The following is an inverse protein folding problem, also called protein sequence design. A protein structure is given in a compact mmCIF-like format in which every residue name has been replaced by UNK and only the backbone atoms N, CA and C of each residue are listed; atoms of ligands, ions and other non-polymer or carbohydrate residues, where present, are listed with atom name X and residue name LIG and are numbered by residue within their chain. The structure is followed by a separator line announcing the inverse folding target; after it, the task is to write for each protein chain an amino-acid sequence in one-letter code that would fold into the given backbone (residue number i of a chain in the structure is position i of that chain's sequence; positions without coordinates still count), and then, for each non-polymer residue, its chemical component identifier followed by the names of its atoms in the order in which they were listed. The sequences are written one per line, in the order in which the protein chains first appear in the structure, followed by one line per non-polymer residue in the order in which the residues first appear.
data_IF_003350565532
#
_entry.id   IF_003350565532
#
_cell.length_a   1.000
_cell.length_b   1.000
_cell.length_c   1.000
_cell.angle_alpha   90.00
_cell.angle_beta   90.00
_cell.angle_gamma   90.00
#
_symmetry.space_group_name_H-M   'P 1'
#
loop_
_entity.id
_entity.type
_entity.pdbx_description
1 polymer ?
#
# COMPACT_ATOMS: atom_id res chain seq x y z
N UNK A 1 4.60 21.38 2.73
CA UNK A 1 3.55 20.81 2.44
C UNK A 1 3.06 19.55 3.81
N UNK A 2 1.50 19.98 4.16
CA UNK A 2 0.99 19.15 5.22
C UNK A 2 0.39 17.52 4.47
N UNK A 3 1.23 17.02 5.15
CA UNK A 3 1.08 15.41 4.57
C UNK A 3 0.21 14.77 6.56
N UNK A 4 -0.86 13.90 6.48
CA UNK A 4 -1.53 13.24 7.21
C UNK A 4 -0.71 11.80 7.27
N UNK A 5 0.06 11.76 8.38
CA UNK A 5 0.37 10.61 9.63
C UNK A 5 -0.48 9.60 10.03
N UNK A 6 -1.13 9.04 9.55
CA UNK A 6 -1.83 7.64 10.30
C UNK A 6 -1.74 6.90 10.39
N UNK A 7 -1.29 6.40 11.41
CA UNK A 7 -0.98 4.92 12.30
C UNK A 7 -1.88 4.17 11.52
N UNK A 8 -3.26 4.18 11.81
CA UNK A 8 -4.70 3.34 11.96
C UNK A 8 -4.53 3.22 10.11
N UNK A 9 -4.20 4.49 9.44
CA UNK A 9 -4.66 4.51 8.10
C UNK A 9 -5.76 4.22 7.42
N UNK A 10 -6.42 5.25 8.38
CA UNK A 10 -8.73 5.31 8.41
C UNK A 10 -7.90 6.72 7.72
N UNK A 11 -7.36 7.66 7.31
CA UNK A 11 -7.14 8.79 6.55
C UNK A 11 -6.11 8.86 5.55
N UNK A 12 -6.77 9.74 4.35
CA UNK A 12 -5.89 9.68 3.18
C UNK A 12 -5.08 10.56 3.40
N UNK A 13 -3.74 10.04 3.12
CA UNK A 13 -2.50 11.02 3.28
C UNK A 13 -3.10 12.12 1.80
N UNK A 14 -2.73 12.65 2.13
CA UNK A 14 -3.25 14.09 0.91
C UNK A 14 -1.65 13.93 0.14
N UNK A 15 -0.69 13.79 0.50
CA UNK A 15 0.23 14.12 -0.33
C UNK A 15 1.25 12.46 -1.05
N UNK A 16 -0.35 11.58 -1.11
CA UNK A 16 -0.56 10.51 -1.89
C UNK A 16 -1.36 10.69 -2.74
N UNK A 17 -2.57 11.02 -2.11
CA UNK A 17 -3.80 10.69 -3.06
C UNK A 17 -4.55 12.23 -3.47
N UNK A 18 -3.80 13.40 -3.12
CA UNK A 18 -4.69 14.76 -3.74
C UNK A 18 -3.46 15.83 -3.83
N UNK A 19 -3.96 16.87 -3.35
CA UNK A 19 -3.09 17.92 -3.45
C UNK A 19 -3.04 18.32 -2.08
N UNK A 20 -2.11 18.30 -1.55
CA UNK A 20 -1.80 18.60 0.27
C UNK A 20 -1.58 20.57 0.15
N UNK A 21 -2.02 20.35 1.32
CA UNK A 21 -1.77 21.81 1.89
C UNK A 21 -0.87 22.60 1.82
N UNK A 22 -0.54 23.42 0.82
CA UNK A 22 1.02 24.25 0.66
C UNK A 22 0.96 25.58 1.87
N UNK A 23 1.65 24.88 3.35
CA UNK A 23 2.47 26.29 3.89
C UNK A 23 3.41 26.78 3.32
N UNK A 24 3.27 28.06 2.63
CA UNK A 24 4.67 28.71 2.07
C UNK A 24 5.40 28.90 3.02
N UNK A 25 6.84 28.90 2.77
CA UNK A 25 7.58 29.08 3.84
C UNK A 25 7.53 30.04 4.99
N UNK A 26 7.91 29.40 6.24
CA UNK A 26 7.68 29.86 7.92
C UNK A 26 8.84 30.43 7.94
N UNK A 27 8.86 31.55 8.73
CA UNK A 27 10.57 32.08 9.48
C UNK A 27 10.00 31.74 10.87
N UNK A 28 11.73 31.20 11.38
CA UNK A 28 11.98 31.10 12.76
C UNK A 28 10.70 31.70 13.37
N UNK A 29 10.34 30.73 14.66
CA UNK A 29 8.84 31.54 15.33
C UNK A 29 7.77 32.16 15.25
N UNK A 30 7.42 31.92 13.19
CA UNK A 30 6.13 31.81 13.21
C UNK A 30 5.24 31.12 13.05
N UNK A 31 3.58 31.94 13.90
CA UNK A 31 2.85 30.88 13.95
C UNK A 31 1.98 31.47 12.97
N UNK A 32 1.48 30.55 12.38
CA UNK A 32 0.53 30.39 11.08
C UNK A 32 -0.84 29.83 10.67
N UNK A 33 -1.94 30.56 11.18
CA UNK A 33 -2.60 29.49 10.98
C UNK A 33 -3.23 29.35 9.82
N UNK A 34 -3.21 28.16 9.74
CA UNK A 34 -3.81 27.01 8.53
C UNK A 34 -4.86 26.96 8.51
N UNK A 35 -6.17 27.26 7.53
CA UNK A 35 -7.48 27.18 7.69
C UNK A 35 -7.86 25.97 7.22
N UNK A 36 -8.85 25.10 8.42
CA UNK A 36 -9.63 24.32 8.38
C UNK A 36 -8.59 22.87 7.21
N UNK A 37 -8.00 21.83 7.84
CA UNK A 37 -7.56 20.55 7.32
C UNK A 37 -9.36 20.08 7.20
N UNK A 38 -9.29 19.48 5.99
CA UNK A 38 -10.02 18.27 5.83
C UNK A 38 -9.56 17.10 5.47
N UNK A 39 -9.69 15.99 6.26
CA UNK A 39 -9.38 14.64 6.29
C UNK A 39 -10.07 13.73 5.54
N UNK A 40 -10.14 13.55 4.98
CA UNK A 40 -10.77 12.39 4.03
C UNK A 40 -10.32 10.79 4.29
N UNK A 41 -11.52 10.40 4.89
CA UNK A 41 -11.63 8.64 5.03
C UNK A 41 -11.14 7.85 3.68
N UNK A 42 -10.85 6.85 3.62
CA UNK A 42 -10.14 5.95 2.42
C UNK A 42 -10.67 4.66 3.58
N UNK A 43 -10.90 3.55 2.36
CA UNK A 43 -11.00 1.85 2.49
C UNK A 43 -9.70 1.78 2.88
N UNK A 44 -9.67 0.60 3.75
CA UNK A 44 -8.26 0.01 4.44
C UNK A 44 -8.48 -1.68 3.50
N UNK A 45 -7.45 -1.14 2.39
CA UNK A 45 -6.74 -2.46 1.36
C UNK A 45 -5.80 -3.29 2.38
N UNK A 46 -6.48 -4.06 2.48
CA UNK A 46 -5.22 -5.49 2.95
C UNK A 46 -4.64 -6.33 2.05
N UNK A 47 -3.18 -6.51 1.70
CA UNK A 47 -3.00 -7.50 0.69
C UNK A 47 -2.11 -8.45 1.86
N UNK A 48 -2.94 -9.79 1.75
CA UNK A 48 -2.76 -11.13 2.53
C UNK A 48 -1.48 -12.02 1.83
N UNK A 49 -0.16 -11.68 2.38
CA UNK A 49 1.04 -12.72 1.37
C UNK A 49 1.15 -14.25 1.76
N UNK A 50 0.53 -15.06 1.31
CA UNK A 50 0.03 -16.53 1.53
C UNK A 50 1.53 -17.09 1.24
N UNK A 51 2.44 -17.49 2.51
CA UNK A 51 4.14 -17.89 2.22
C UNK A 51 4.40 -19.40 2.59
N UNK A 52 3.66 -20.43 2.70
CA UNK A 52 3.17 -21.74 3.75
C UNK A 52 4.43 -22.07 3.40
N UNK A 53 5.55 -21.70 2.70
CA UNK A 53 6.97 -22.34 2.85
C UNK A 53 8.08 -21.80 2.69
N UNK A 54 7.80 -20.42 3.44
CA UNK A 54 8.50 -19.31 4.20
C UNK A 54 9.74 -18.69 3.45
N UNK A 55 9.59 -18.89 1.83
CA UNK A 55 10.39 -18.89 0.98
C UNK A 55 10.59 -17.09 0.97
N UNK A 56 9.67 -16.09 1.97
CA UNK A 56 10.28 -14.74 1.89
C UNK A 56 10.80 -14.34 3.13
N UNK A 57 11.84 -14.02 3.34
CA UNK A 57 13.22 -13.12 4.19
C UNK A 57 11.71 -13.05 5.76
N UNK A 58 12.25 -13.92 6.94
CA UNK A 58 11.68 -13.37 8.20
C UNK A 58 12.32 -12.04 9.00
N UNK A 59 13.28 -11.21 8.11
CA UNK A 59 13.64 -10.05 8.20
C UNK A 59 13.24 -8.95 8.24
N UNK A 60 12.68 -7.78 8.65
CA UNK A 60 11.94 -6.56 8.60
C UNK A 60 12.75 -5.81 9.15
N UNK A 61 13.97 -5.38 8.31
CA UNK A 61 14.85 -4.73 8.11
C UNK A 61 14.74 -3.41 7.17
N UNK A 62 14.89 -2.28 6.89
CA UNK A 62 15.15 -1.26 5.72
C UNK A 62 16.16 -1.63 5.40
N UNK A 63 17.39 -1.87 5.82
CA UNK A 63 18.48 -2.43 5.06
C UNK A 63 18.25 -3.99 4.22
N UNK A 64 18.02 -4.69 4.88
CA UNK A 64 17.47 -6.13 4.12
C UNK A 64 16.29 -6.50 3.23
N UNK A 65 16.43 -6.57 1.98
CA UNK A 65 15.60 -6.61 0.63
C UNK A 65 14.18 -7.74 1.51
N UNK A 66 13.09 -7.42 1.92
CA UNK A 66 11.91 -7.95 2.18
C UNK A 66 11.64 -9.19 1.56
N UNK A 67 11.86 -9.40 0.13
CA UNK A 67 12.06 -10.13 -0.78
C UNK A 67 10.41 -10.30 -1.80
N UNK A 68 9.54 -9.19 -1.28
CA UNK A 68 8.50 -8.81 -1.91
C UNK A 68 8.27 -7.44 -2.26
N UNK A 69 7.72 -6.62 -3.10
CA UNK A 69 7.36 -5.38 -2.88
C UNK A 69 6.09 -5.15 -3.57
N UNK A 70 4.87 -4.34 -1.82
CA UNK A 70 3.38 -4.58 -2.39
C UNK A 70 2.72 -3.21 -2.35
N UNK A 71 2.10 -3.10 -3.15
CA UNK A 71 1.08 -1.64 -2.93
C UNK A 71 -0.11 -2.03 -3.63
N UNK A 72 0.12 -0.23 -4.13
CA UNK A 72 -0.71 -0.13 -5.63
C UNK A 72 -0.80 0.83 -6.45
N UNK A 73 -0.94 0.80 -7.76
CA UNK A 73 -0.39 1.88 -8.72
C UNK A 73 -1.91 2.35 -9.50
N UNK A 74 -1.69 4.37 -9.44
CA UNK A 74 -2.58 4.59 -9.98
C UNK A 74 -2.59 4.73 -11.65
N UNK A 75 -3.44 4.84 -12.59
CA UNK A 75 -3.67 4.75 -13.65
C UNK A 75 -2.62 5.87 -14.59
N UNK A 76 -1.84 6.58 -14.14
CA UNK A 76 -1.30 7.63 -14.09
C UNK A 76 0.60 6.89 -13.91
N UNK A 77 0.12 5.75 -13.09
CA UNK A 77 1.46 5.36 -13.14
C UNK A 77 2.39 4.83 -11.58
N UNK A 78 1.89 6.28 -10.99
CA UNK A 78 2.28 6.49 -9.52
C UNK A 78 1.91 5.07 -8.85
N UNK A 79 3.09 4.33 -8.06
CA UNK A 79 3.31 3.45 -7.39
C UNK A 79 2.91 3.81 -6.05
N UNK A 80 2.02 3.31 -5.27
CA UNK A 80 1.68 3.49 -3.42
C UNK A 80 2.20 2.24 -2.76
N UNK A 81 3.28 2.51 -2.61
CA UNK A 81 3.88 1.12 -1.23
C UNK A 81 2.88 1.13 -0.03
N UNK A 82 2.62 -0.17 -0.15
CA UNK A 82 1.43 -0.70 1.42
C UNK A 82 2.72 -0.93 2.72
N UNK A 83 2.28 -1.00 3.51
CA UNK A 83 2.42 -1.05 5.05
C UNK A 83 2.52 -1.99 5.88
N UNK A 84 4.04 -3.43 5.79
CA UNK A 84 3.70 -4.33 6.72
C UNK A 84 3.31 -4.33 7.85
N UNK A 85 1.53 -4.87 8.06
CA UNK A 85 1.44 -4.26 9.57
C UNK A 85 1.60 -5.94 10.03
N UNK A 86 1.11 -7.16 10.07
CA UNK A 86 1.72 -8.27 10.56
C UNK A 86 2.17 -9.19 9.81
N UNK A 87 2.98 -9.99 10.80
CA UNK A 87 4.59 -10.96 10.05
C UNK A 87 4.23 -12.45 11.05
N UNK A 88 3.84 -13.43 10.07
CA UNK A 88 3.86 -14.30 10.50
C UNK A 88 5.09 -16.05 10.02
N UNK A 89 5.06 -16.68 10.42
CA UNK A 89 6.05 -17.80 9.87
C UNK A 89 5.45 -17.94 8.26
N UNK A 90 4.24 -18.24 8.08
CA UNK A 90 3.40 -18.71 6.62
C UNK A 90 2.80 -17.40 6.10
N UNK A 91 2.97 -16.46 6.43
CA UNK A 91 2.44 -15.29 5.71
C UNK A 91 2.75 -14.04 6.20
N UNK A 92 2.41 -12.77 6.02
CA UNK A 92 2.16 -11.38 5.97
C UNK A 92 0.90 -10.69 5.58
N UNK A 93 0.71 -9.53 6.06
CA UNK A 93 -0.10 -8.54 5.64
C UNK A 93 0.42 -7.72 5.59
N UNK A 94 -0.02 -6.52 4.52
CA UNK A 94 0.12 -5.11 4.08
C UNK A 94 -0.79 -4.96 3.90
N UNK A 95 -0.74 -2.76 4.38
CA UNK A 95 -2.01 -2.65 4.94
C UNK A 95 -1.72 -1.04 3.85
N UNK A 96 -2.79 -0.54 3.25
CA UNK A 96 -2.96 0.86 2.30
C UNK A 96 -4.04 1.86 2.38
N UNK A 97 -4.51 2.73 2.83
CA UNK A 97 -5.45 3.57 2.99
C UNK A 97 -5.68 3.62 1.72
N UNK A 98 -6.99 3.38 0.92
CA UNK A 98 -7.14 4.09 -0.89
C UNK A 98 -8.25 4.93 -0.75
N UNK A 99 -8.06 5.48 -1.45
CA UNK A 99 -9.38 6.71 -1.93
C UNK A 99 -10.21 5.68 -2.72
N UNK A 100 -11.67 6.01 -2.07
CA UNK A 100 -13.25 5.30 -2.70
C UNK A 100 -13.22 5.67 -4.10
N UNK A 101 -13.75 4.87 -4.95
CA UNK A 101 -14.24 5.19 -6.14
C UNK A 101 -13.22 5.77 -7.38
N UNK A 102 -12.02 5.15 -6.83
CA UNK A 102 -10.68 5.72 -7.84
C UNK A 102 -9.97 4.30 -8.62
N UNK A 103 -10.46 3.64 -9.90
CA UNK A 103 -9.27 2.82 -10.28
C UNK A 103 -7.75 2.74 -9.81
N UNK A 104 -7.67 1.70 -8.99
CA UNK A 104 -6.45 1.59 -8.50
C UNK A 104 -5.92 0.11 -8.75
N UNK A 105 -4.95 0.14 -9.73
CA UNK A 105 -3.94 -1.39 -9.94
C UNK A 105 -3.37 -1.93 -8.79
N UNK A 106 -3.73 -3.16 -8.13
CA UNK A 106 -2.82 -3.73 -7.04
C UNK A 106 -1.42 -4.05 -8.01
N UNK A 107 -0.14 -3.65 -7.26
CA UNK A 107 0.97 -3.99 -7.76
C UNK A 107 1.46 -4.94 -6.70
N UNK A 108 2.27 -5.72 -7.61
CA UNK A 108 2.86 -6.82 -6.69
C UNK A 108 4.61 -7.15 -7.47
N UNK A 109 5.45 -6.79 -6.74
CA UNK A 109 6.77 -7.36 -7.24
C UNK A 109 7.66 -7.89 -6.22
N UNK A 110 8.78 -9.16 -7.01
CA UNK A 110 9.59 -9.96 -6.30
C UNK A 110 10.51 -9.75 -7.04
N UNK A 111 11.78 -10.18 -6.78
CA UNK A 111 13.33 -10.64 -7.35
C UNK A 111 13.52 -12.00 -6.93
N UNK A 112 12.55 -12.87 -5.86
CA UNK A 112 13.72 -14.06 -5.18
C UNK A 112 12.54 -15.10 -5.07
N UNK A 113 11.24 -14.85 -5.56
CA UNK A 113 9.89 -15.75 -5.22
C UNK A 113 9.06 -15.51 -6.42
N UNK A 114 8.50 -16.66 -6.88
CA UNK A 114 7.12 -16.71 -7.94
C UNK A 114 5.42 -16.37 -7.42
N UNK A 115 5.17 -15.29 -7.59
CA UNK A 115 4.17 -14.96 -6.84
C UNK A 115 2.71 -15.54 -7.98
N UNK A 116 1.12 -15.65 -6.97
CA UNK A 116 0.22 -15.80 -7.81
C UNK A 116 -0.63 -15.25 -7.23
N UNK A 117 -1.66 -14.79 -8.11
CA UNK A 117 -3.05 -14.37 -7.31
C UNK A 117 -4.12 -15.16 -6.61
N UNK A 118 -5.19 -14.91 -6.39
CA UNK A 118 -6.19 -15.77 -5.74
C UNK A 118 -6.91 -16.49 -7.07
N UNK A 119 -6.49 -16.64 -8.26
CA UNK A 119 -7.03 -17.56 -9.17
C UNK A 119 -6.02 -18.39 -9.62
N UNK A 120 -4.89 -18.63 -9.22
CA UNK A 120 -3.58 -18.93 -9.67
C UNK A 120 -2.40 -18.47 -11.12
N UNK A 121 -3.27 -17.13 -11.50
CA UNK A 121 -2.48 -16.83 -12.63
C UNK A 121 -1.28 -15.93 -11.57
N UNK A 122 0.16 -16.69 -12.25
CA UNK A 122 1.77 -16.25 -11.96
C UNK A 122 1.40 -14.35 -12.64
N UNK A 123 1.70 -14.00 -11.43
CA UNK A 123 2.05 -12.39 -11.05
C UNK A 123 3.81 -12.29 -11.62
N UNK A 124 4.19 -11.71 -12.80
CA UNK A 124 5.56 -11.74 -13.06
C UNK A 124 5.99 -10.66 -13.23
N UNK A 125 7.55 -10.50 -13.49
CA UNK A 125 8.42 -9.40 -12.90
C UNK A 125 8.63 -7.73 -13.46
N UNK A 126 7.50 -7.71 -14.19
CA UNK A 126 6.39 -6.34 -14.26
C UNK A 126 5.72 -5.99 -13.26
N UNK A 127 5.67 -6.69 -12.39
CA UNK A 127 4.28 -7.09 -11.63
C UNK A 127 2.58 -7.11 -12.01
N UNK A 128 1.86 -7.86 -11.44
CA UNK A 128 0.53 -7.68 -12.19
C UNK A 128 -0.05 -6.90 -11.71
N UNK A 129 -0.56 -6.03 -12.51
CA UNK A 129 -1.85 -5.41 -12.71
C UNK A 129 -3.13 -5.39 -12.53
N UNK A 130 -3.76 -5.75 -11.64
CA UNK A 130 -5.65 -6.31 -11.12
C UNK A 130 -5.72 -5.21 -10.83
N UNK A 131 -6.40 -4.06 -11.37
CA UNK A 131 -7.72 -3.07 -11.61
C UNK A 131 -8.73 -3.10 -10.82
N UNK A 132 -9.28 -2.30 -9.65
CA UNK A 132 -9.91 -2.28 -8.76
C UNK A 132 -10.45 -1.32 -8.41
N UNK A 133 -11.48 -0.90 -8.08
CA UNK A 133 -12.00 0.35 -7.04
C UNK A 133 -12.69 -0.17 -5.62
N UNK A 134 -12.20 0.66 -4.89
CA UNK A 134 -13.12 0.87 -3.38
C UNK A 134 -14.71 1.51 -3.62
N UNK A 135 -15.53 0.76 -2.90
CA UNK A 135 -16.95 1.27 -3.41
C UNK A 135 -16.93 2.18 -2.38
N UNK A 136 -17.58 3.07 -2.29
CA UNK A 136 -17.67 4.25 -1.10
C UNK A 136 -18.64 3.43 -0.35
N UNK A 137 -18.23 3.20 1.06
CA UNK A 137 -18.97 2.88 2.05
C UNK A 137 -18.16 0.84 2.60
N UNK A 138 -17.17 1.05 1.90
CA UNK A 138 -16.48 -0.45 2.15
C UNK A 138 -15.54 -0.14 3.07
N UNK A 139 -15.61 -0.25 4.07
CA UNK A 139 -14.45 0.35 5.19
C UNK A 139 -13.17 -0.61 4.78
N UNK A 140 -13.33 -1.94 4.86
CA UNK A 140 -11.99 -2.93 4.42
C UNK A 140 -12.29 -3.86 3.19
N UNK A 141 -10.88 -4.15 2.24
CA UNK A 141 -11.25 -5.40 1.48
C UNK A 141 -10.07 -5.77 1.62
N UNK A 142 -9.97 -7.27 1.20
CA UNK A 142 -8.43 -8.61 1.56
C UNK A 142 -8.38 -8.57 0.29
N UNK A 143 -7.30 -8.75 -0.16
CA UNK A 143 -6.98 -9.30 -1.54
C UNK A 143 -6.14 -10.27 -0.82
N UNK A 144 -5.67 -11.93 -1.47
CA UNK A 144 -5.03 -12.58 -1.13
C UNK A 144 -4.09 -12.92 -2.05
N UNK A 145 -2.37 -13.32 -1.92
CA UNK A 145 -1.83 -13.72 -2.97
C UNK A 145 -0.84 -15.07 -2.35
N UNK A 146 -0.50 -15.75 -3.18
CA UNK A 146 0.38 -17.10 -2.81
C UNK A 146 1.85 -17.18 -3.41
N UNK A 147 2.88 -17.37 -2.33
CA UNK A 147 4.38 -17.38 -2.78
C UNK A 147 3.90 -18.86 -3.14
N UNK A 148 4.85 -18.94 -4.62
CA UNK A 148 4.09 -20.36 -5.81
C UNK A 148 5.60 -21.62 -5.74
N UNK A 149 7.11 -20.66 -5.53
CA UNK A 149 8.21 -20.72 -5.13
C UNK A 149 9.26 -20.12 -5.57
N UNK A 150 10.82 -20.04 -5.40
CA UNK A 150 11.63 -19.06 -6.03
C UNK A 150 11.28 -19.23 -7.12
N UNK A 151 11.57 -18.30 -7.93
CA UNK A 151 11.95 -17.37 -9.03
C UNK A 151 13.09 -18.14 -9.97
#
# INVERSE_FOLDING_TARGET
MLCVDDPMGRYLDPCKWSMPISVGGLSAAEVRDVKQIHLREGGILTIHVNDPAALLSPVDDLIVDPGIIVGVQTKAGMFYRATQKTKGQFGRDYQIAVPYDVPLGLWLFSRTVSIADEIGNKIDSAGSLRWFEMPTGVLARTVTVSVTGPL
#
